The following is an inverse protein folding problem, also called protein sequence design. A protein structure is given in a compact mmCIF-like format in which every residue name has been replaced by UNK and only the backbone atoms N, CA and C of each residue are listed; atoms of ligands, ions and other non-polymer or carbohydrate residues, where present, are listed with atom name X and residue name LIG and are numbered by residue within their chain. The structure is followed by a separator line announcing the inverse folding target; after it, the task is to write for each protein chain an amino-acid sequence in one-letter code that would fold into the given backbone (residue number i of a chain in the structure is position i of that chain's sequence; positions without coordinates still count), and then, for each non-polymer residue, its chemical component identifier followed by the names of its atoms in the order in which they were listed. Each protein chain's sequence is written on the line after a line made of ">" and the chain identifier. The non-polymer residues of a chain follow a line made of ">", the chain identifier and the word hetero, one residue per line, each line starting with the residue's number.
data_IF_993593305637
#
_entry.id   IF_993593305637
#
_cell.length_a   1.000
_cell.length_b   1.000
_cell.length_c   1.000
_cell.angle_alpha   90.00
_cell.angle_beta   90.00
_cell.angle_gamma   90.00
#
_symmetry.space_group_name_H-M   'P 1'
#
loop_
_entity.id
_entity.type
_entity.pdbx_description
1 polymer ?
#
# COMPACT_ATOMS: atom_id res chain seq x y z
N UNK A 1 -19.83 28.72 -23.48
CA UNK A 1 -19.41 28.03 -21.95
C UNK A 1 -18.90 26.62 -22.92
N UNK A 2 -18.02 25.99 -22.22
CA UNK A 2 -17.64 24.49 -22.65
C UNK A 2 -18.29 23.97 -21.97
N UNK A 3 -18.72 22.55 -22.64
CA UNK A 3 -19.78 21.54 -22.46
C UNK A 3 -19.97 21.49 -21.21
N UNK A 4 -21.15 20.78 -20.25
CA UNK A 4 -20.57 20.25 -18.75
C UNK A 4 -21.35 18.72 -19.00
N UNK A 5 -19.89 18.03 -18.84
CA UNK A 5 -20.16 16.64 -18.72
C UNK A 5 -21.01 15.88 -17.51
N UNK A 6 -21.78 14.83 -17.60
CA UNK A 6 -22.02 14.30 -16.83
C UNK A 6 -21.67 12.97 -16.59
N UNK A 7 -21.18 12.80 -15.14
CA UNK A 7 -20.15 11.72 -14.83
C UNK A 7 -20.30 10.99 -13.87
N UNK A 8 -20.76 9.66 -14.16
CA UNK A 8 -21.12 8.76 -13.21
C UNK A 8 -20.65 7.91 -12.15
N UNK A 9 -20.93 7.90 -11.11
CA UNK A 9 -19.48 7.44 -10.04
C UNK A 9 -19.92 6.14 -9.46
N UNK A 10 -19.76 4.75 -9.88
CA UNK A 10 -19.73 3.50 -9.04
C UNK A 10 -18.98 2.93 -8.32
N UNK A 11 -18.40 3.53 -7.19
CA UNK A 11 -17.83 3.89 -6.24
C UNK A 11 -18.07 3.50 -4.54
N UNK A 12 -17.99 2.54 -4.26
CA UNK A 12 -18.33 2.53 -2.42
C UNK A 12 -18.00 3.60 -1.85
N UNK A 13 -18.86 4.63 -1.50
CA UNK A 13 -18.19 6.06 -0.22
C UNK A 13 -17.93 5.11 1.24
N UNK A 14 -18.76 4.45 1.47
CA UNK A 14 -18.61 3.66 2.76
C UNK A 14 -17.29 2.89 3.04
N UNK A 15 -16.29 2.12 2.03
CA UNK A 15 -15.16 1.69 1.46
C UNK A 15 -14.28 2.59 2.04
N UNK A 16 -13.32 1.72 2.68
CA UNK A 16 -12.19 2.59 3.07
C UNK A 16 -11.28 2.92 2.26
N UNK A 17 -10.99 1.95 1.21
CA UNK A 17 -10.25 2.59 0.20
C UNK A 17 -11.39 2.99 -0.91
N UNK A 18 -12.56 3.07 -1.19
CA UNK A 18 -13.80 3.79 -2.01
C UNK A 18 -13.48 5.24 -1.41
N UNK A 19 -13.52 5.67 -0.52
CA UNK A 19 -13.72 6.80 0.12
C UNK A 19 -12.60 6.92 -0.36
N UNK A 20 -11.38 6.93 0.10
CA UNK A 20 -10.03 7.57 -0.66
C UNK A 20 -10.12 7.94 -2.27
N UNK A 21 -10.41 6.81 -3.14
CA UNK A 21 -10.53 7.33 -4.34
C UNK A 21 -11.58 8.28 -4.36
N UNK A 22 -12.70 8.42 -3.81
CA UNK A 22 -13.83 9.89 -4.34
C UNK A 22 -12.82 10.95 -3.48
N UNK A 23 -12.20 10.92 -2.20
CA UNK A 23 -11.34 11.94 -1.94
C UNK A 23 -10.15 12.31 -3.54
N UNK A 24 -9.90 11.41 -3.82
CA UNK A 24 -8.77 11.54 -5.22
C UNK A 24 -9.96 12.27 -6.43
N UNK A 25 -10.98 11.67 -6.90
CA UNK A 25 -11.93 12.16 -7.80
C UNK A 25 -11.86 13.79 -7.34
N UNK A 26 -13.08 13.92 -6.02
CA UNK A 26 -12.84 15.08 -5.32
C UNK A 26 -12.27 16.02 -6.16
N UNK A 27 -10.74 15.88 -5.56
CA UNK A 27 -9.40 16.94 -6.35
C UNK A 27 -9.24 17.08 -7.23
N UNK A 28 -9.38 16.21 -8.14
CA UNK A 28 -9.53 16.40 -9.73
C UNK A 28 -10.56 17.79 -10.04
N UNK A 29 -11.75 17.06 -9.73
CA UNK A 29 -12.79 17.60 -9.80
C UNK A 29 -13.37 18.91 -10.13
N UNK A 30 -12.71 19.48 -8.53
CA UNK A 30 -12.46 21.17 -7.47
C UNK A 30 -11.72 21.68 -8.75
N UNK A 31 -10.86 21.52 -9.45
CA UNK A 31 -10.14 21.71 -10.90
C UNK A 31 -10.56 22.09 -11.92
N UNK A 32 -11.97 21.87 -11.61
CA UNK A 32 -12.89 22.00 -13.31
C UNK A 32 -14.37 21.42 -13.02
N UNK A 33 -14.13 23.27 -13.55
CA UNK A 33 -15.97 23.83 -13.47
C UNK A 33 -16.71 23.09 -14.55
N UNK A 34 -16.71 21.68 -15.48
CA UNK A 34 -17.50 21.35 -16.06
C UNK A 34 -18.19 20.01 -15.71
N UNK A 35 -17.74 19.33 -15.07
CA UNK A 35 -18.11 17.77 -13.94
C UNK A 35 -19.49 18.33 -13.58
N UNK A 36 -20.29 17.44 -14.05
CA UNK A 36 -21.68 17.17 -12.95
C UNK A 36 -21.65 15.73 -12.83
N UNK A 37 -21.30 15.32 -11.30
CA UNK A 37 -21.25 13.76 -10.68
C UNK A 37 -22.70 13.52 -10.50
N UNK A 38 -22.92 11.92 -10.58
CA UNK A 38 -24.31 11.25 -10.13
C UNK A 38 -23.73 10.30 -9.82
N UNK A 39 -24.46 9.86 -8.38
CA UNK A 39 -23.16 8.99 -7.57
C UNK A 39 -24.53 7.40 -7.90
N UNK A 40 -24.30 6.37 -8.03
CA UNK A 40 -24.92 5.29 -8.21
C UNK A 40 -24.31 4.01 -7.15
N UNK A 41 -25.61 3.67 -6.42
CA UNK A 41 -25.67 2.90 -4.94
C UNK A 41 -25.52 1.42 -5.49
N UNK A 42 -24.36 1.26 -5.11
CA UNK A 42 -23.89 -0.34 -5.75
C UNK A 42 -25.03 -1.40 -4.94
N UNK A 43 -26.16 -1.01 -4.31
CA UNK A 43 -26.62 -2.17 -3.50
C UNK A 43 -27.76 -2.85 -4.99
N UNK A 44 -27.75 -2.19 -5.43
CA UNK A 44 -28.60 -2.43 -6.78
C UNK A 44 -27.59 -3.72 -7.58
N UNK A 45 -27.91 -4.40 -7.97
CA UNK A 45 -27.25 -5.94 -8.18
C UNK A 45 -27.56 -5.81 -9.82
N UNK A 46 -27.92 -4.93 -10.45
CA UNK A 46 -28.31 -4.85 -11.94
C UNK A 46 -27.84 -3.66 -12.36
N UNK A 47 -26.36 -3.31 -12.18
CA UNK A 47 -25.66 -2.39 -12.88
C UNK A 47 -25.12 -2.40 -14.52
N UNK A 48 -25.36 -3.06 -14.97
CA UNK A 48 -25.90 -3.15 -16.24
C UNK A 48 -27.32 -2.21 -16.99
N UNK A 49 -28.24 -2.62 -16.29
CA UNK A 49 -29.31 -1.98 -16.41
C UNK A 49 -29.46 -0.71 -16.00
N UNK A 50 -28.80 -0.12 -14.99
CA UNK A 50 -28.18 1.39 -14.86
C UNK A 50 -27.49 2.14 -15.86
N UNK A 51 -26.74 1.56 -16.72
CA UNK A 51 -25.75 1.43 -17.73
C UNK A 51 -26.65 1.45 -19.08
N UNK A 52 -27.67 0.71 -18.78
CA UNK A 52 -28.50 0.86 -20.58
C UNK A 52 -29.45 2.61 -20.16
N UNK A 53 -30.16 2.63 -18.67
CA UNK A 53 -30.63 3.72 -18.91
C UNK A 53 -29.85 5.28 -18.45
N UNK A 54 -28.71 4.64 -18.41
CA UNK A 54 -27.70 6.05 -17.65
C UNK A 54 -28.05 7.29 -19.31
N UNK A 55 -28.43 8.52 -18.96
CA UNK A 55 -28.11 9.65 -20.12
C UNK A 55 -27.34 10.61 -19.74
N UNK A 56 -26.01 10.24 -19.44
CA UNK A 56 -24.55 10.80 -18.88
C UNK A 56 -23.31 10.84 -19.95
N UNK A 57 -22.36 11.34 -19.79
CA UNK A 57 -21.42 11.01 -20.98
C UNK A 57 -20.10 10.33 -20.47
N UNK A 58 -19.92 9.70 -19.35
CA UNK A 58 -19.11 8.79 -18.87
C UNK A 58 -19.14 7.79 -17.54
N UNK A 59 -18.23 7.36 -17.12
CA UNK A 59 -18.73 6.71 -15.63
C UNK A 59 -16.83 6.29 -15.19
N UNK A 60 -17.24 6.52 -13.74
CA UNK A 60 -16.10 5.55 -13.24
C UNK A 60 -16.66 4.53 -12.17
N UNK A 61 -16.24 3.36 -11.75
CA UNK A 61 -16.41 1.93 -11.46
C UNK A 61 -15.37 1.51 -10.73
N UNK A 62 -15.76 1.29 -9.55
CA UNK A 62 -15.15 0.17 -9.02
C UNK A 62 -15.30 -1.38 -9.14
N UNK A 63 -16.86 -1.90 -10.12
CA UNK A 63 -16.84 -3.43 -10.67
C UNK A 63 -17.26 -3.28 -11.76
N UNK A 64 -16.75 -3.84 -12.96
CA UNK A 64 -17.09 -3.97 -14.48
C UNK A 64 -17.33 -5.54 -14.27
N UNK A 65 -18.54 -5.90 -14.22
CA UNK A 65 -18.92 -7.26 -14.86
C UNK A 65 -18.57 -7.52 -16.55
N UNK A 66 -18.58 -8.63 -17.31
CA UNK A 66 -18.73 -8.56 -18.64
C UNK A 66 -19.85 -7.65 -19.51
N UNK A 67 -20.62 -8.22 -18.31
CA UNK A 67 -22.44 -7.53 -18.68
C UNK A 67 -21.93 -5.94 -18.14
N UNK A 68 -21.70 -5.33 -17.47
CA UNK A 68 -21.42 -3.92 -17.35
C UNK A 68 -20.34 -3.42 -18.66
N UNK A 69 -19.78 -4.19 -18.80
CA UNK A 69 -18.52 -3.95 -20.05
C UNK A 69 -19.65 -3.86 -21.21
N UNK A 70 -20.09 -4.70 -21.38
CA UNK A 70 -21.23 -4.86 -22.80
C UNK A 70 -21.70 -3.94 -23.27
N UNK A 71 -22.47 -3.89 -22.31
CA UNK A 71 -23.86 -2.46 -22.03
C UNK A 71 -22.94 -1.11 -22.22
N UNK A 72 -22.00 -0.71 -21.42
CA UNK A 72 -21.56 0.64 -21.80
C UNK A 72 -20.32 0.60 -23.37
N UNK A 73 -20.19 -0.47 -23.71
CA UNK A 73 -19.70 -0.12 -24.84
C UNK A 73 -20.47 -0.52 -26.08
N UNK A 74 -21.92 -1.01 -25.90
CA UNK A 74 -22.98 -0.40 -26.98
C UNK A 74 -23.34 0.71 -26.69
N UNK A 75 -23.76 1.24 -25.93
CA UNK A 75 -23.76 2.96 -25.71
C UNK A 75 -22.52 3.51 -26.11
N UNK A 76 -21.29 2.71 -26.44
CA UNK A 76 -20.46 3.82 -26.56
C UNK A 76 -20.05 4.70 -25.40
N UNK A 77 -19.93 4.71 -24.33
CA UNK A 77 -20.22 5.86 -22.66
C UNK A 77 -18.72 5.38 -22.41
N UNK A 78 -17.69 6.04 -22.91
CA UNK A 78 -16.65 5.39 -21.61
C UNK A 78 -16.72 5.27 -20.29
N UNK A 79 -16.07 4.13 -20.24
CA UNK A 79 -15.88 3.44 -18.49
C UNK A 79 -14.04 3.84 -18.14
N UNK A 80 -13.92 4.58 -17.10
CA UNK A 80 -12.96 4.12 -15.91
C UNK A 80 -13.35 3.43 -14.75
N UNK A 81 -12.16 1.56 -15.15
CA UNK A 81 -12.24 0.99 -13.70
C UNK A 81 -11.31 1.07 -12.89
N UNK A 82 -11.39 1.15 -11.74
CA UNK A 82 -10.65 1.61 -10.64
C UNK A 82 -10.42 0.43 -9.74
N UNK A 83 -10.78 -0.89 -9.92
CA UNK A 83 -10.70 -1.72 -9.49
C UNK A 83 -10.57 -3.44 -9.79
N UNK A 84 -9.56 -3.63 -9.71
CA UNK A 84 -8.93 -5.19 -10.17
C UNK A 84 -9.30 -6.29 -10.33
N UNK A 85 -11.03 -6.38 -10.53
CA UNK A 85 -11.69 -7.57 -10.80
C UNK A 85 -11.85 -8.03 -12.17
N UNK A 86 -12.10 -7.53 -13.59
CA UNK A 86 -11.88 -7.58 -14.70
C UNK A 86 -11.29 -6.50 -15.12
N UNK A 87 -9.89 -7.52 -16.29
CA UNK A 87 -8.83 -6.85 -16.72
C UNK A 87 -9.44 -7.28 -18.06
N UNK A 88 -9.70 -6.42 -19.15
CA UNK A 88 -9.66 -6.70 -20.62
C UNK A 88 -9.16 -5.51 -21.37
N UNK A 89 -8.41 -5.67 -23.00
CA UNK A 89 -7.87 -5.04 -23.44
C UNK A 89 -8.70 -3.49 -23.82
N UNK A 90 -10.21 -3.93 -23.61
CA UNK A 90 -11.09 -2.77 -23.83
C UNK A 90 -11.84 -2.16 -22.96
N UNK A 91 -10.91 -2.06 -21.52
CA UNK A 91 -11.61 -1.26 -20.65
C UNK A 91 -10.36 -0.52 -19.80
N UNK A 92 -10.66 0.87 -20.20
CA UNK A 92 -10.01 1.73 -19.10
C UNK A 92 -9.62 1.41 -18.41
N UNK A 93 -8.62 1.14 -17.72
CA UNK A 93 -8.41 0.98 -16.29
C UNK A 93 -7.42 1.91 -15.41
N UNK A 94 -7.72 2.50 -14.35
CA UNK A 94 -6.01 2.97 -13.29
C UNK A 94 -6.24 1.89 -12.33
N UNK A 95 -5.03 1.17 -12.12
CA UNK A 95 -5.02 -0.15 -11.31
C UNK A 95 -3.87 0.12 -10.34
N UNK A 96 -3.63 -0.21 -9.21
CA UNK A 96 -2.28 -0.07 -7.91
C UNK A 96 -1.64 -1.19 -9.09
N UNK A 97 -0.63 -0.83 -8.55
CA UNK A 97 1.13 -1.32 -8.62
C UNK A 97 1.09 -3.00 -7.79
N UNK A 98 -0.18 -3.97 -7.90
CA UNK A 98 0.14 -4.76 -6.54
C UNK A 98 1.35 -5.71 -6.52
N UNK A 99 2.40 -5.99 -7.49
CA UNK A 99 3.85 -6.08 -7.78
C UNK A 99 4.40 -5.57 -7.05
N UNK A 100 4.63 -4.00 -7.14
CA UNK A 100 5.66 -3.15 -6.30
C UNK A 100 4.89 -3.28 -4.84
N UNK A 101 3.64 -3.32 -4.64
CA UNK A 101 3.52 -3.05 -2.86
C UNK A 101 3.91 -4.55 -2.48
N UNK A 102 3.63 -5.53 -2.86
CA UNK A 102 4.49 -6.66 -2.45
C UNK A 102 6.06 -6.48 -2.13
N UNK A 103 6.47 -5.76 -3.31
CA UNK A 103 8.12 -5.98 -3.07
C UNK A 103 8.50 -4.51 -1.57
N UNK A 104 7.74 -3.73 -1.58
CA UNK A 104 7.66 -2.64 -0.50
C UNK A 104 7.59 -2.96 0.56
N UNK A 105 6.46 -4.28 1.09
CA UNK A 105 6.45 -4.75 2.19
C UNK A 105 7.88 -5.87 2.07
N UNK A 106 7.99 -6.57 1.32
CA UNK A 106 9.37 -7.16 1.60
C UNK A 106 10.99 -6.13 1.77
N UNK A 107 11.04 -5.31 1.20
CA UNK A 107 12.38 -4.59 1.41
C UNK A 107 11.63 -4.16 3.08
N UNK A 108 10.56 -3.57 3.48
CA UNK A 108 10.33 -3.26 4.95
C UNK A 108 10.51 -4.14 6.04
N UNK A 109 10.62 -5.48 5.62
CA UNK A 109 10.86 -6.36 6.84
C UNK A 109 12.57 -7.15 6.01
N UNK A 110 12.53 -6.82 5.29
CA UNK A 110 14.49 -7.17 4.89
C UNK A 110 15.38 -6.20 5.61
N UNK A 111 14.81 -4.60 5.76
CA UNK A 111 15.76 -3.84 6.05
C UNK A 111 15.64 -3.76 7.54
N UNK A 112 14.80 -4.65 8.38
CA UNK A 112 14.44 -5.01 9.61
C UNK A 112 15.54 -6.17 9.99
N UNK A 113 16.25 -6.61 9.04
CA UNK A 113 16.52 -7.80 9.08
C UNK A 113 15.95 -9.26 9.53
N UNK A 114 14.97 -9.39 9.09
CA UNK A 114 14.05 -10.94 9.30
C UNK A 114 14.59 -11.21 8.12
N UNK A 115 14.63 -12.35 8.36
CA UNK A 115 15.14 -14.11 7.55
C UNK A 115 14.53 -14.79 7.44
N UNK A 116 13.34 -14.95 8.04
CA UNK A 116 11.82 -15.60 7.79
C UNK A 116 10.73 -15.24 7.29
N UNK A 117 9.95 -16.05 6.51
CA UNK A 117 9.41 -14.84 5.98
C UNK A 117 7.95 -15.63 5.80
N UNK A 118 6.78 -15.26 5.72
CA UNK A 118 5.29 -15.69 5.04
C UNK A 118 4.34 -14.30 4.82
N UNK A 119 3.63 -15.10 3.53
CA UNK A 119 2.77 -14.27 3.28
C UNK A 119 1.01 -14.78 3.55
N UNK A 120 0.25 -13.93 3.75
CA UNK A 120 -0.92 -14.79 4.16
C UNK A 120 -1.89 -14.17 3.59
N UNK A 121 -2.97 -14.81 3.19
CA UNK A 121 -3.71 -14.25 2.60
C UNK A 121 -4.93 -14.97 2.89
N UNK A 122 -6.43 -14.73 2.03
CA UNK A 122 -7.70 -15.21 2.25
C UNK A 122 -7.72 -15.94 0.66
N UNK A 123 -8.44 -17.56 0.38
CA UNK A 123 -8.24 -18.37 -0.60
C UNK A 123 -9.73 -17.80 -0.97
N UNK A 124 -9.68 -16.46 -1.64
CA UNK A 124 -10.87 -15.61 -2.43
C UNK A 124 -10.75 -15.86 -3.81
N UNK A 125 -9.76 -16.04 -4.77
CA UNK A 125 -9.35 -15.86 -5.92
C UNK A 125 -9.22 -14.21 -6.25
N UNK A 126 -8.77 -13.87 -5.57
CA UNK A 126 -8.43 -12.16 -6.07
C UNK A 126 -7.27 -11.84 -6.27
N UNK A 127 -6.95 -11.54 -7.72
CA UNK A 127 -5.92 -11.12 -8.47
C UNK A 127 -4.73 -10.02 -8.06
N UNK A 128 -5.27 -9.17 -7.41
CA UNK A 128 -4.51 -8.42 -6.75
C UNK A 128 -3.70 -8.73 -5.35
N UNK A 129 -4.02 -10.20 -4.47
CA UNK A 129 -3.54 -10.55 -3.70
C UNK A 129 -2.61 -11.60 -4.52
N UNK A 130 -2.86 -12.42 -5.30
CA UNK A 130 -1.60 -12.93 -6.18
C UNK A 130 -0.34 -11.99 -6.41
N UNK A 131 -0.48 -11.21 -7.16
CA UNK A 131 0.28 -10.32 -7.63
C UNK A 131 0.93 -9.55 -6.28
N UNK A 132 0.77 -9.65 -5.33
CA UNK A 132 1.04 -9.05 -4.17
C UNK A 132 1.74 -9.75 -3.19
N UNK A 133 1.79 -11.18 -3.43
CA UNK A 133 2.50 -12.54 -2.96
C UNK A 133 3.35 -12.65 -3.92
N UNK A 134 3.17 -12.78 -4.98
CA UNK A 134 4.18 -12.59 -6.38
C UNK A 134 5.66 -11.62 -5.74
N UNK A 135 4.94 -10.61 -5.88
CA UNK A 135 5.70 -9.18 -5.89
C UNK A 135 6.63 -9.67 -4.55
N UNK A 136 6.26 -9.54 -3.13
CA UNK A 136 6.69 -9.83 -2.11
C UNK A 136 8.24 -11.30 -1.96
N UNK A 137 7.33 -12.54 -2.98
CA UNK A 137 8.12 -13.67 -2.71
C UNK A 137 9.29 -13.25 -3.68
N UNK A 138 9.28 -13.07 -5.29
CA UNK A 138 10.20 -12.60 -5.86
C UNK A 138 10.91 -11.23 -4.49
N UNK A 139 10.85 -10.87 -4.37
CA UNK A 139 11.67 -10.19 -3.52
C UNK A 139 12.35 -10.31 -3.06
N UNK A 140 11.76 -10.87 -1.96
CA UNK A 140 12.71 -11.78 -0.64
C UNK A 140 13.33 -12.85 -1.39
N UNK A 141 13.00 -13.55 -2.21
CA UNK A 141 13.94 -14.86 -3.26
C UNK A 141 15.42 -14.01 -3.62
N UNK A 142 15.37 -13.06 -3.88
CA UNK A 142 16.62 -12.08 -5.27
C UNK A 142 17.05 -11.93 -3.34
N UNK A 143 16.76 -11.91 -2.65
CA UNK A 143 17.44 -11.87 -1.35
C UNK A 143 18.15 -13.00 -0.34
N UNK A 144 18.29 -13.89 -0.84
CA UNK A 144 18.22 -15.56 -0.88
C UNK A 144 17.78 -15.78 0.53
N UNK A 145 16.37 -15.25 0.67
CA UNK A 145 15.03 -16.22 1.61
C UNK A 145 14.16 -16.75 0.83
N UNK A 146 13.82 -17.67 1.94
CA UNK A 146 12.34 -18.49 1.62
C UNK A 146 10.74 -17.45 1.72
N UNK A 147 9.76 -17.59 1.42
CA UNK A 147 8.54 -17.13 2.03
C UNK A 147 7.79 -18.89 1.94
N UNK A 148 7.04 -18.33 2.73
CA UNK A 148 6.01 -19.20 3.65
C UNK A 148 4.99 -18.86 3.16
N UNK A 149 3.78 -19.07 2.14
CA UNK A 149 2.58 -18.85 1.42
C UNK A 149 1.37 -19.79 2.36
N UNK A 150 0.48 -18.71 2.74
CA UNK A 150 -0.39 -19.10 3.75
C UNK A 150 -1.62 -18.67 3.33
N UNK A 151 -2.76 -19.68 3.13
CA UNK A 151 -3.98 -19.23 2.35
C UNK A 151 -4.74 -19.74 3.26
N UNK A 152 -5.74 -18.67 3.63
CA UNK A 152 -6.75 -19.07 4.53
C UNK A 152 -8.10 -19.35 3.93
N UNK A 153 -8.96 -20.30 4.02
CA UNK A 153 -10.17 -20.86 3.90
C UNK A 153 -11.30 -20.00 4.60
N UNK A 154 -12.41 -19.42 4.23
CA UNK A 154 -13.24 -18.83 5.05
C UNK A 154 -13.91 -19.82 5.90
N UNK A 155 -13.91 -21.32 5.98
CA UNK A 155 -14.41 -21.88 7.12
C UNK A 155 -13.60 -22.08 8.16
N UNK A 156 -12.52 -21.96 8.24
CA UNK A 156 -11.82 -22.29 9.54
C UNK A 156 -11.40 -21.10 9.95
N UNK A 157 -11.37 -21.51 11.51
CA UNK A 157 -11.06 -20.16 12.96
C UNK A 157 -10.27 -20.09 12.77
N UNK A 158 -9.57 -19.43 13.77
CA UNK A 158 -8.17 -18.80 13.93
C UNK A 158 -7.49 -19.73 14.31
N UNK A 159 -7.57 -21.12 14.53
CA UNK A 159 -6.88 -22.43 15.29
C UNK A 159 -5.69 -22.81 13.82
N UNK A 160 -6.28 -22.69 12.87
CA UNK A 160 -5.64 -23.09 11.32
C UNK A 160 -4.51 -21.98 11.16
N UNK A 161 -4.55 -20.69 11.60
CA UNK A 161 -3.69 -19.76 11.28
C UNK A 161 -2.75 -19.70 12.51
N UNK A 162 -3.13 -20.06 13.82
CA UNK A 162 -2.24 -20.35 14.78
C UNK A 162 -1.18 -21.71 14.80
N UNK A 163 -2.08 -23.00 14.78
CA UNK A 163 -1.43 -24.34 14.09
C UNK A 163 0.18 -23.64 13.17
N UNK A 164 -0.60 -23.45 12.39
CA UNK A 164 0.79 -22.61 11.21
C UNK A 164 1.64 -21.53 11.32
N UNK A 165 0.88 -20.85 12.21
CA UNK A 165 2.22 -19.35 12.59
C UNK A 165 3.23 -19.90 13.94
N UNK A 166 2.81 -21.08 14.67
CA UNK A 166 3.37 -21.58 15.35
C UNK A 166 4.11 -22.35 15.08
N UNK A 167 4.21 -22.83 14.18
CA UNK A 167 5.26 -23.73 13.07
C UNK A 167 5.95 -23.22 12.48
N UNK A 168 6.14 -21.84 12.22
CA UNK A 168 7.26 -21.30 11.48
C UNK A 168 8.62 -20.67 12.45
N UNK A 169 9.75 -20.56 11.97
CA UNK A 169 10.75 -20.04 12.88
C UNK A 169 10.82 -18.35 13.19
N UNK A 170 11.41 -18.13 13.86
CA UNK A 170 11.50 -16.72 14.67
C UNK A 170 13.11 -16.35 14.78
N UNK A 171 12.97 -15.08 14.68
CA UNK A 171 12.16 -14.05 14.34
C UNK A 171 11.18 -14.03 12.41
N UNK A 172 10.39 -13.98 12.89
CA UNK A 172 9.18 -13.68 11.68
C UNK A 172 8.59 -12.43 10.69
N UNK A 173 8.85 -12.49 9.81
CA UNK A 173 8.43 -11.15 8.86
C UNK A 173 7.02 -11.65 8.06
N UNK A 174 6.06 -11.24 8.84
CA UNK A 174 4.75 -11.10 7.70
C UNK A 174 4.01 -9.73 6.74
N UNK A 175 4.10 -10.23 5.48
CA UNK A 175 2.81 -9.13 4.98
C UNK A 175 1.43 -10.11 4.98
N UNK A 176 0.56 -8.87 4.79
CA UNK A 176 -0.27 -9.76 4.55
C UNK A 176 -0.95 -9.07 3.74
N UNK A 177 -1.80 -10.25 2.86
CA UNK A 177 -3.10 -9.07 1.95
C UNK A 177 -3.85 -7.92 1.83
N UNK A 178 -4.17 -8.04 2.92
CA UNK A 178 -4.84 -6.71 2.76
C UNK A 178 -5.22 -6.22 4.81
N UNK A 179 -5.06 -5.33 5.29
CA UNK A 179 -5.25 -4.57 6.19
C UNK A 179 -5.86 -5.69 7.53
N UNK A 180 -7.23 -5.94 7.01
CA UNK A 180 -8.05 -6.99 7.77
C UNK A 180 -7.99 -8.19 8.08
N UNK A 181 -6.92 -8.93 7.06
CA UNK A 181 -5.93 -10.45 7.17
C UNK A 181 -4.86 -9.66 8.39
N UNK A 182 -4.49 -9.16 8.25
CA UNK A 182 -3.53 -8.59 9.71
C UNK A 182 -4.12 -8.45 10.96
N UNK A 183 -5.24 -7.75 11.05
CA UNK A 183 -5.89 -7.91 11.91
C UNK A 183 -6.37 -9.66 12.16
N UNK A 184 -6.29 -10.28 11.41
CA UNK A 184 -6.98 -11.41 11.99
C UNK A 184 -5.39 -12.80 12.23
N UNK A 185 -4.33 -12.37 12.06
CA UNK A 185 -2.85 -12.46 12.26
C UNK A 185 -2.84 -11.88 13.67
N UNK A 186 -3.39 -10.95 14.06
CA UNK A 186 -2.85 -10.29 15.42
C UNK A 186 -3.80 -10.80 16.38
N UNK A 187 -4.72 -11.29 16.44
CA UNK A 187 -5.73 -11.80 16.75
C UNK A 187 -5.29 -13.53 16.76
N UNK A 188 -4.82 -13.94 15.91
CA UNK A 188 -4.18 -15.32 15.87
C UNK A 188 -2.85 -15.64 17.00
N UNK A 189 -2.04 -14.59 16.92
CA UNK A 189 -0.90 -14.01 17.94
C UNK A 189 -1.17 -14.26 19.27
N UNK A 190 -2.35 -13.76 19.81
CA UNK A 190 -2.95 -12.53 21.08
C UNK A 190 -2.81 -14.23 21.79
N UNK A 191 -4.16 -14.69 20.85
CA UNK A 191 -4.56 -16.08 21.49
C UNK A 191 -3.21 -17.22 21.54
N UNK A 192 -2.46 -17.22 21.00
CA UNK A 192 -0.93 -17.92 20.92
C UNK A 192 -0.24 -17.84 21.72
N UNK A 193 -0.45 -16.24 22.82
CA UNK A 193 0.88 -15.83 23.26
C UNK A 193 2.07 -15.37 22.60
N UNK A 194 1.65 -15.01 21.49
CA UNK A 194 2.89 -15.12 20.06
C UNK A 194 3.23 -13.55 20.66
N UNK A 195 4.37 -12.57 20.55
CA UNK A 195 4.46 -11.71 21.05
C UNK A 195 4.54 -11.04 19.60
N UNK A 196 4.39 -9.48 19.67
CA UNK A 196 3.90 -8.42 18.24
C UNK A 196 4.52 -7.46 18.57
N UNK A 197 5.46 -6.98 18.07
CA UNK A 197 6.27 -7.44 17.13
C UNK A 197 7.84 -8.18 17.42
N UNK A 198 7.99 -8.41 18.59
CA UNK A 198 9.29 -9.02 19.54
C UNK A 198 9.28 -10.54 18.26
N UNK A 199 8.67 -11.29 18.21
CA UNK A 199 8.60 -13.10 17.79
C UNK A 199 8.21 -12.80 16.12
N UNK A 200 6.98 -12.31 16.16
CA UNK A 200 6.21 -11.93 14.51
C UNK A 200 6.19 -10.58 14.47
N UNK A 201 7.03 -9.87 13.30
CA UNK A 201 6.19 -8.95 12.63
C UNK A 201 5.21 -8.66 11.76
N UNK A 202 4.13 -7.90 11.71
CA UNK A 202 3.31 -7.94 10.31
C UNK A 202 3.29 -6.51 9.99
N UNK A 203 2.90 -6.66 8.66
CA UNK A 203 2.62 -5.12 7.84
C UNK A 203 1.49 -5.97 6.96
N UNK A 204 0.65 -4.74 6.70
CA UNK A 204 -0.59 -5.21 5.85
C UNK A 204 -0.64 -4.59 4.63
N UNK A 205 -1.84 -4.11 3.90
CA UNK A 205 -1.49 -3.03 2.88
C UNK A 205 -2.91 -2.65 2.56
N UNK A 206 -3.08 -1.22 2.48
CA UNK A 206 -4.30 -0.53 1.87
C UNK A 206 -4.07 0.68 3.26
N UNK A 207 -3.96 0.77 4.21
CA UNK A 207 -3.42 1.83 5.13
C UNK A 207 -4.94 2.03 5.42
N UNK A 208 -6.15 1.11 5.82
CA UNK A 208 -6.84 1.58 6.40
C UNK A 208 -6.71 1.77 8.01
N UNK A 209 -7.42 3.32 7.95
CA UNK A 209 -6.88 3.91 9.06
C UNK A 209 -7.43 2.98 10.58
N UNK A 210 -8.77 2.96 10.30
CA UNK A 210 -9.28 2.65 11.57
C UNK A 210 -9.02 0.97 11.29
N UNK A 211 -8.94 0.31 10.77
CA UNK A 211 -8.55 -1.18 11.09
C UNK A 211 -7.04 -1.20 11.72
N UNK A 212 -6.13 -0.45 11.34
CA UNK A 212 -4.45 -0.35 11.64
C UNK A 212 -4.19 0.30 13.04
N UNK A 213 -5.46 1.60 13.25
CA UNK A 213 -5.43 2.00 14.67
C UNK A 213 -6.00 1.92 15.75
N UNK A 214 -6.97 0.79 15.26
CA UNK A 214 -7.75 -0.02 17.06
C UNK A 214 -7.20 -1.19 16.99
N UNK A 215 -6.55 -2.17 16.50
CA UNK A 215 -5.64 -2.95 16.33
C UNK A 215 -4.36 -2.81 17.77
N UNK A 216 -4.50 -3.92 18.40
CA UNK A 216 -2.92 -3.99 19.50
C UNK A 216 -2.28 -4.75 18.77
N UNK A 217 -0.64 -4.95 19.07
CA UNK A 217 -0.79 -3.46 18.62
C UNK A 217 -0.73 -3.15 17.12
N UNK A 218 -0.64 -1.74 17.22
CA UNK A 218 -1.34 -1.01 16.00
C UNK A 218 0.08 -1.59 14.67
N UNK A 219 -1.35 -1.75 13.73
CA UNK A 219 -0.90 -2.35 12.32
C UNK A 219 0.18 -1.50 11.50
N UNK A 220 1.49 -1.86 10.82
CA UNK A 220 1.89 -1.22 10.04
C UNK A 220 1.51 -1.29 8.77
N UNK A 221 0.94 -0.57 7.79
CA UNK A 221 0.53 -0.94 6.40
C UNK A 221 1.81 -0.66 5.04
N UNK A 222 0.99 -0.86 4.01
CA UNK A 222 1.95 -0.24 2.83
C UNK A 222 0.84 0.55 2.54
N UNK A 223 0.93 1.67 1.92
CA UNK A 223 -0.11 3.01 1.90
C UNK A 223 0.11 2.81 0.51
N UNK A 224 -1.30 2.20 -0.61
CA UNK A 224 -1.37 2.05 -1.88
C UNK A 224 -1.86 2.73 -2.61
N UNK A 225 -2.09 4.20 -1.87
CA UNK A 225 -2.14 5.34 -2.61
C UNK A 225 -3.80 5.50 -3.42
N UNK A 226 -4.50 4.89 -2.93
CA UNK A 226 -6.10 5.03 -3.36
C UNK A 226 -6.61 6.32 -3.85
N UNK A 227 -5.94 7.49 -2.97
CA UNK A 227 -6.25 9.07 -3.57
C UNK A 227 -5.60 9.31 -4.86
N UNK A 228 -4.59 8.96 -4.92
CA UNK A 228 -3.78 9.40 -6.23
C UNK A 228 -4.52 8.30 -7.65
N UNK A 229 -4.90 7.10 -7.26
CA UNK A 229 -5.91 6.30 -7.81
C UNK A 229 -7.24 6.99 -8.48
N UNK A 230 -7.74 7.80 -7.37
CA UNK A 230 -8.99 8.30 -7.68
C UNK A 230 -8.62 9.75 -8.80
N UNK A 231 -7.87 10.22 -8.39
CA UNK A 231 -7.00 11.46 -9.16
C UNK A 231 -6.87 11.16 -11.08
N UNK A 232 -5.38 10.34 -10.34
CA UNK A 232 -5.76 9.80 -12.40
C UNK A 232 -6.70 8.90 -13.03
N UNK A 233 -7.69 8.51 -12.19
CA UNK A 233 -8.93 7.92 -12.97
C UNK A 233 -9.59 8.94 -13.66
N UNK A 234 -9.69 10.20 -13.07
CA UNK A 234 -10.72 11.36 -13.32
C UNK A 234 -9.93 12.07 -14.08
N UNK A 235 -8.25 12.33 -14.16
CA UNK A 235 -7.76 13.03 -15.89
C UNK A 235 -7.44 11.92 -16.66
N UNK A 236 -7.92 11.06 -16.28
CA UNK A 236 -7.83 10.10 -17.62
C UNK A 236 -8.89 9.97 -18.40
N UNK A 237 -10.13 9.94 -17.64
CA UNK A 237 -11.38 10.38 -18.05
C UNK A 237 -11.35 11.33 -19.16
N UNK A 238 -11.57 12.45 -18.05
CA UNK A 238 -11.24 14.23 -19.10
C UNK A 238 -10.51 14.27 -20.07
N UNK A 239 -9.31 13.51 -20.39
CA UNK A 239 -8.35 13.89 -21.67
C UNK A 239 -8.90 12.87 -22.71
N UNK A 240 -10.07 11.80 -22.35
CA UNK A 240 -10.84 11.12 -23.38
C UNK A 240 -11.94 11.63 -23.66
N UNK A 241 -12.65 12.89 -22.71
CA UNK A 241 -13.74 13.39 -23.05
C UNK A 241 -13.40 14.65 -23.94
N UNK A 242 -12.34 14.96 -23.82
CA UNK A 242 -11.47 15.91 -24.84
C UNK A 242 -10.96 15.32 -25.92
N UNK A 243 -10.84 13.96 -26.14
CA UNK A 243 -10.73 13.44 -27.51
C UNK A 243 -9.58 12.80 -27.54
N UNK A 244 -8.60 12.50 -26.75
CA UNK A 244 -7.66 11.72 -26.22
C UNK A 244 -7.99 10.08 -26.61
N UNK A 245 -7.01 9.36 -27.15
CA UNK A 245 -7.09 7.82 -27.40
C UNK A 245 -7.02 7.39 -26.20
N UNK A 246 -8.09 6.54 -26.34
CA UNK A 246 -7.44 5.52 -25.11
C UNK A 246 -6.35 4.73 -24.47
N UNK A 247 -5.60 4.85 -23.54
CA UNK A 247 -4.77 3.56 -23.32
C UNK A 247 -5.24 2.51 -23.33
N UNK A 248 -4.44 1.25 -24.14
CA UNK A 248 -4.25 -0.07 -24.02
C UNK A 248 -4.01 -0.88 -22.71
N UNK A 249 -3.28 -0.68 -22.42
CA UNK A 249 -2.67 -0.61 -21.21
C UNK A 249 -3.55 -0.09 -19.55
N UNK A 250 -3.36 -0.52 -18.58
CA UNK A 250 -3.94 -0.13 -17.56
C UNK A 250 -2.61 1.05 -17.01
N UNK A 251 -3.60 1.80 -16.72
CA UNK A 251 -2.16 2.91 -15.98
C UNK A 251 -2.11 1.80 -14.02
N UNK A 252 -1.18 2.10 -13.65
CA UNK A 252 -0.59 1.29 -12.92
C UNK A 252 0.00 2.27 -12.02
N UNK A 253 -1.02 2.65 -10.67
CA UNK A 253 -0.69 3.21 -9.41
C UNK A 253 0.38 2.86 -8.57
N UNK A 254 1.76 3.21 -8.04
CA UNK A 254 2.79 2.76 -7.17
C UNK A 254 2.53 3.06 -5.99
N UNK A 255 2.41 2.07 -4.88
CA UNK A 255 2.47 2.54 -3.48
C UNK A 255 3.12 3.43 -3.34
N UNK A 256 2.91 4.57 -2.52
CA UNK A 256 3.48 5.56 -1.16
C UNK A 256 4.61 4.76 -0.70
N UNK A 257 4.41 4.16 0.36
CA UNK A 257 5.54 4.50 1.46
C UNK A 257 4.98 3.08 2.48
N UNK A 258 5.50 2.46 3.54
CA UNK A 258 4.87 2.05 4.24
C UNK A 258 4.72 2.97 5.43
N UNK A 259 3.67 3.02 6.54
CA UNK A 259 3.50 3.43 7.43
C UNK A 259 3.41 2.48 8.46
N UNK A 260 4.98 2.74 9.04
CA UNK A 260 5.16 2.32 10.10
C UNK A 260 4.57 2.54 11.43
N UNK A 261 4.31 1.35 12.03
CA UNK A 261 3.36 1.35 13.45
C UNK A 261 4.10 -0.07 14.57
N UNK A 262 3.10 0.12 15.42
CA UNK A 262 4.35 -0.81 16.83
C UNK A 262 4.38 -2.41 16.41
N UNK A 263 3.51 -2.95 14.94
CA UNK A 263 3.48 -3.96 15.00
C UNK A 263 4.76 -4.85 14.05
N UNK A 264 5.68 -3.71 13.66
CA UNK A 264 6.73 -4.06 12.94
C UNK A 264 8.28 -3.19 13.78
N UNK A 265 7.83 -2.33 14.76
CA UNK A 265 8.81 -1.69 15.27
C UNK A 265 9.82 -2.47 16.29
N UNK A 266 10.39 -3.08 15.78
CA UNK A 266 11.32 -4.15 16.00
C UNK A 266 12.57 -4.14 14.77
N UNK A 267 14.02 -4.54 15.42
CA UNK A 267 15.14 -5.11 14.04
C UNK A 267 15.29 -6.48 14.39
N UNK A 268 15.09 -7.68 13.77
CA UNK A 268 15.81 -8.78 14.29
C UNK A 268 17.13 -8.41 13.80
N UNK A 269 17.61 -8.17 14.38
CA UNK A 269 19.46 -7.90 14.51
C UNK A 269 19.97 -8.21 16.05
N UNK A 270 20.82 -9.28 16.11
CA UNK A 270 21.54 -9.97 16.97
C UNK A 270 23.11 -8.70 17.68
N UNK A 271 22.57 -7.72 17.30
CA UNK A 271 23.79 -6.74 17.54
C UNK A 271 23.22 -5.35 17.66
N UNK A 272 23.13 -5.09 19.36
CA UNK A 272 22.70 -3.77 20.15
C UNK A 272 22.99 -2.46 19.41
N UNK A 273 24.56 -2.06 19.53
CA UNK A 273 24.53 -1.09 18.78
C UNK A 273 24.79 -0.55 17.50
N UNK A 274 23.80 -1.64 16.77
CA UNK A 274 23.65 -1.01 15.13
C UNK A 274 22.10 -1.20 15.04
N UNK A 275 21.43 -1.79 16.73
CA UNK A 275 19.76 -1.35 16.73
C UNK A 275 20.00 -0.07 17.02
N UNK A 276 20.69 0.68 18.26
CA UNK A 276 20.66 2.02 18.68
C UNK A 276 20.92 2.50 17.84
N UNK A 277 21.80 2.53 16.47
CA UNK A 277 22.13 3.05 15.76
C UNK A 277 20.89 3.28 14.83
N UNK A 278 20.74 2.39 14.52
CA UNK A 278 19.32 2.62 13.55
C UNK A 278 17.92 3.09 14.18
N UNK A 279 17.51 3.09 15.65
CA UNK A 279 16.74 3.20 16.22
C UNK A 279 16.68 5.18 16.11
N UNK A 280 18.88 5.11 16.50
CA UNK A 280 18.96 7.17 17.03
C UNK A 280 18.53 7.64 15.13
N UNK A 281 18.78 6.66 14.34
CA UNK A 281 18.85 7.66 12.89
C UNK A 281 16.73 7.77 12.61
N UNK A 282 16.28 6.70 12.67
CA UNK A 282 14.62 6.73 12.46
C UNK A 282 13.89 8.12 13.42
N UNK A 283 14.44 7.92 14.61
CA UNK A 283 13.91 8.76 15.41
C UNK A 283 14.33 10.68 15.16
N UNK A 284 15.27 10.58 14.58
CA UNK A 284 15.88 12.01 14.51
C UNK A 284 16.02 11.65 12.76
N UNK A 285 14.92 11.42 12.18
CA UNK A 285 14.92 11.67 10.09
C UNK A 285 14.04 13.20 9.85
N UNK A 286 13.56 13.99 10.64
CA UNK A 286 13.34 14.88 10.80
C UNK A 286 14.28 16.27 11.00
N UNK A 287 15.28 16.19 11.55
CA UNK A 287 16.39 16.84 11.80
C UNK A 287 17.90 16.48 11.48
N UNK A 288 18.79 17.23 10.78
CA UNK A 288 20.09 17.40 10.31
C UNK A 288 20.74 16.45 11.12
N UNK A 289 21.04 15.37 10.96
CA UNK A 289 22.08 14.61 11.71
C UNK A 289 22.99 14.29 11.06
N UNK A 290 24.43 13.65 11.81
CA UNK A 290 25.63 13.23 11.05
C UNK A 290 26.25 12.02 11.04
N UNK A 291 27.09 10.97 10.78
CA UNK A 291 27.58 9.94 11.50
C UNK A 291 28.08 10.02 12.74
N UNK A 292 28.37 11.33 13.42
CA UNK A 292 28.98 11.32 14.66
C UNK A 292 28.30 11.38 15.50
N UNK A 293 27.18 11.81 15.41
CA UNK A 293 25.77 12.25 16.17
C UNK A 293 25.08 10.76 16.29
N UNK A 294 25.03 9.55 15.27
CA UNK A 294 24.84 8.23 15.63
C UNK A 294 25.98 7.70 16.40
N UNK A 295 27.01 7.61 15.90
CA UNK A 295 27.96 7.07 16.52
C UNK A 295 28.03 7.37 18.37
N UNK A 296 27.72 8.41 18.45
CA UNK A 296 27.64 8.89 20.20
C UNK A 296 26.33 8.24 20.48
N UNK A 297 25.06 7.62 20.19
CA UNK A 297 24.20 6.81 20.36
C UNK A 297 24.58 5.46 20.84
N UNK A 298 25.80 5.00 20.89
CA UNK A 298 26.18 3.62 20.18
C UNK A 298 27.34 3.47 21.56
N UNK A 299 27.75 2.34 21.77
CA UNK A 299 28.69 2.19 22.77
C UNK A 299 30.24 2.11 22.42
N UNK A 300 30.51 1.92 21.06
CA UNK A 300 31.76 1.52 20.06
C UNK A 300 32.33 2.65 19.32
N UNK A 301 33.38 2.38 19.05
CA UNK A 301 33.84 3.55 18.55
C UNK A 301 33.64 3.31 17.12
N UNK A 302 33.03 4.52 16.08
CA UNK A 302 32.97 4.90 14.64
C UNK A 302 33.29 3.80 13.82
N UNK A 303 34.79 3.23 13.38
CA UNK A 303 35.20 2.20 12.98
C UNK A 303 34.61 1.05 12.96
N UNK A 304 34.57 0.29 14.37
CA UNK A 304 33.49 -0.53 14.90
C UNK A 304 32.51 -0.66 14.42
N UNK A 305 31.32 0.50 14.43
CA UNK A 305 30.06 0.43 14.00
C UNK A 305 29.93 0.66 12.47
N UNK A 306 30.72 1.59 11.80
CA UNK A 306 30.81 1.12 10.42
C UNK A 306 31.11 -0.04 9.41
N UNK A 307 32.01 -1.09 10.38
CA UNK A 307 32.18 -2.49 9.73
C UNK A 307 31.14 -3.08 10.29
N UNK A 308 30.51 -2.88 11.26
CA UNK A 308 29.27 -4.14 11.66
C UNK A 308 28.74 -3.29 10.62
N UNK A 309 27.76 -2.12 10.89
CA UNK A 309 26.90 -2.05 10.07
C UNK A 309 26.37 -2.16 8.91
N UNK A 310 27.27 -1.86 7.98
CA UNK A 310 27.89 -1.99 6.63
C UNK A 310 27.71 -3.98 6.23
N UNK A 311 28.23 -5.02 7.61
CA UNK A 311 27.95 -6.21 7.63
C UNK A 311 26.57 -6.83 7.51
N UNK A 312 25.95 -6.19 8.54
CA UNK A 312 25.05 -6.60 8.94
C UNK A 312 23.40 -5.86 8.23
N UNK A 313 23.78 -4.63 7.26
CA UNK A 313 22.49 -3.67 6.95
C UNK A 313 22.94 -3.66 5.75
N UNK A 314 24.40 -3.76 4.83
CA UNK A 314 24.78 -4.02 3.54
C UNK A 314 24.17 -2.62 2.93
N UNK A 315 24.76 -1.45 3.63
CA UNK A 315 24.81 -0.04 3.32
C UNK A 315 25.95 0.85 4.58
N UNK A 316 26.26 2.01 3.96
CA UNK A 316 27.01 2.78 4.92
C UNK A 316 26.15 3.75 6.18
N UNK A 317 26.58 4.18 6.96
CA UNK A 317 25.40 4.83 8.04
C UNK A 317 25.36 6.34 7.16
N UNK A 318 26.20 7.06 6.27
CA UNK A 318 25.67 7.92 5.62
C UNK A 318 24.29 7.31 4.82
N UNK A 319 24.32 6.47 4.15
CA UNK A 319 23.53 6.31 3.25
C UNK A 319 22.44 5.77 4.13
N UNK A 320 22.48 5.70 4.78
CA UNK A 320 21.15 4.84 5.75
C UNK A 320 20.54 6.22 6.58
N UNK A 321 21.12 7.39 6.79
CA UNK A 321 20.74 8.62 7.40
C UNK A 321 20.14 9.34 5.90
N UNK A 322 20.95 9.46 5.03
CA UNK A 322 20.21 10.04 3.95
C UNK A 322 18.86 9.04 3.37
N UNK A 323 18.91 7.91 3.40
CA UNK A 323 17.54 7.23 3.20
C UNK A 323 16.42 7.77 4.17
N UNK A 324 16.89 7.58 5.65
CA UNK A 324 15.43 8.01 6.30
C UNK A 324 14.83 9.61 5.92
N UNK A 325 15.86 10.43 5.96
CA UNK A 325 15.58 11.47 5.65
C UNK A 325 14.64 11.80 4.23
N UNK A 326 15.20 11.40 3.00
CA UNK A 326 14.63 10.71 1.84
C UNK A 326 13.26 10.19 1.98
N UNK A 327 13.25 9.19 2.61
CA UNK A 327 11.91 8.57 3.11
C UNK A 327 10.69 9.39 4.17
N UNK A 328 11.26 10.40 4.57
CA UNK A 328 10.57 10.88 5.14
C UNK A 328 10.04 12.17 4.60
N UNK A 329 10.49 12.74 3.59
CA UNK A 329 10.35 14.06 2.50
C UNK A 329 9.40 13.19 1.76
N UNK A 330 9.05 11.78 1.10
CA UNK A 330 8.72 11.66 0.67
C UNK A 330 7.10 11.51 0.93
N UNK A 331 7.02 10.90 2.38
CA UNK A 331 6.03 10.86 2.87
C UNK A 331 5.15 12.10 2.99
N UNK A 332 6.06 13.22 3.48
CA UNK A 332 5.41 14.32 3.52
C UNK A 332 4.92 15.18 2.15
N UNK A 333 5.56 14.67 0.97
CA UNK A 333 5.28 15.05 -0.22
C UNK A 333 3.95 14.55 -0.67
N UNK A 334 3.87 13.17 0.12
CA UNK A 334 2.46 12.01 -0.39
C UNK A 334 0.83 12.84 0.39
N UNK A 335 1.32 13.09 1.56
CA UNK A 335 0.32 13.24 2.96
C UNK A 335 -0.05 14.88 2.99
N UNK A 336 0.70 15.50 2.60
CA UNK A 336 0.60 17.22 3.07
C UNK A 336 0.60 18.05 1.91
N UNK A 337 0.24 19.77 2.08
CA UNK A 337 0.45 20.71 0.89
C UNK A 337 1.73 21.12 0.97
N UNK A 338 2.20 21.09 1.57
CA UNK A 338 3.39 21.60 2.20
C UNK A 338 4.39 21.57 0.71
N UNK A 339 4.87 22.93 0.88
CA UNK A 339 5.98 23.38 -0.09
C UNK A 339 7.12 22.67 -0.46
N UNK A 340 8.06 22.56 -1.58
CA UNK A 340 9.12 21.39 -1.74
C UNK A 340 10.56 22.45 -0.68
N UNK A 341 10.07 23.57 -0.32
CA UNK A 341 10.90 24.11 0.98
C UNK A 341 10.61 23.49 2.11
N UNK A 342 9.57 23.56 2.85
CA UNK A 342 9.26 23.16 3.74
C UNK A 342 9.15 21.67 4.01
N UNK A 343 9.36 20.86 2.58
CA UNK A 343 9.95 19.22 2.83
C UNK A 343 10.93 19.24 2.90
N UNK A 344 11.48 19.84 2.93
CA UNK A 344 13.19 19.96 2.76
C UNK A 344 13.52 19.98 3.97
N UNK A 345 13.42 21.34 4.76
CA UNK A 345 13.28 21.68 5.78
C UNK A 345 13.09 20.69 7.05
N UNK A 346 11.48 19.96 6.97
CA UNK A 346 11.33 19.43 7.73
C UNK A 346 11.45 17.40 7.05
N UNK A 347 12.45 17.33 6.80
CA UNK A 347 13.01 16.50 6.36
C UNK A 347 14.43 16.00 6.66
N UNK A 348 14.89 16.99 7.39
CA UNK A 348 16.51 17.07 7.49
C UNK A 348 17.47 17.33 6.45
N UNK A 349 17.05 17.47 5.30
CA UNK A 349 17.28 18.30 4.43
C UNK A 349 18.21 19.49 4.49
N UNK A 350 19.45 20.11 4.20
CA UNK A 350 19.54 21.50 4.36
C UNK A 350 20.80 21.71 3.73
#
# INVERSE_FOLDING_TARGET
>A
MKPSFRIGLMVEPLSGYGSKILDGISRYVQQKHNWRVAFFDRERRELAELVETWEGDAIICTVVDQRFHDAAASRKIPVVNVAGLLNGDDVMSVLSDDGAIGKMAAEHLLDRGFTNFAYVRRRDGTRYSEDRGSGFRKRIEEAGWKVNMISLNSSHGDEELIAKLSNLPRPLGIFTALDRVGTMVLEACWKADIKVPEEIAIVGAGNHKQLCELCSPTLSSVEVDFERRGYEAAALLDRVLEGAKRPKEAVRIPPAHVVERRSTDVFAFDDADVVAALRFIREHADTTIKVRDVVAATTISRRSLEGRFNTLIGRTLHEEIWRAHFDLAMRLLSSSDLSLQDVAERSGFR
#
